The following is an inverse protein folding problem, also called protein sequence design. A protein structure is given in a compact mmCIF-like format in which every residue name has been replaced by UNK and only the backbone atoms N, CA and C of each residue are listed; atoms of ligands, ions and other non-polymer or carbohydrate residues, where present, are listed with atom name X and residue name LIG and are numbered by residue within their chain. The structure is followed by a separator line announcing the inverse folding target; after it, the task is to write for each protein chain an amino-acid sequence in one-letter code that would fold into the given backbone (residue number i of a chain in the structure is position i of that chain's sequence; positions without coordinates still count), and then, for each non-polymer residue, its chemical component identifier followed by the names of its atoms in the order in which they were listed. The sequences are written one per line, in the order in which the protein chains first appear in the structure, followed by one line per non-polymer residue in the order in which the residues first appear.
data_IF_115856156989
#
_entry.id   IF_115856156989
#
_cell.length_a   1.000
_cell.length_b   1.000
_cell.length_c   1.000
_cell.angle_alpha   90.00
_cell.angle_beta   90.00
_cell.angle_gamma   90.00
#
_symmetry.space_group_name_H-M   'P 1'
#
loop_
_entity.id
_entity.type
_entity.pdbx_description
1 polymer ?
#
# COMPACT_ATOMS: atom_id res chain seq x y z
N UNK A 1 7.21 1.40 -11.50
CA UNK A 1 7.61 0.74 -10.43
C UNK A 1 7.40 0.87 -9.12
N UNK A 2 6.75 1.78 -8.15
CA UNK A 2 6.28 1.64 -6.65
C UNK A 2 5.01 0.70 -6.69
N UNK A 3 4.17 1.12 -8.08
CA UNK A 3 3.07 0.54 -7.55
C UNK A 3 3.06 -1.11 -7.54
N UNK A 4 4.18 -2.10 -8.24
CA UNK A 4 4.14 -3.17 -8.41
C UNK A 4 4.12 -4.06 -6.76
N UNK A 5 5.34 -2.97 -6.03
CA UNK A 5 5.25 -3.57 -5.08
C UNK A 5 4.28 -3.34 -3.96
N UNK A 6 3.62 -2.32 -4.21
CA UNK A 6 2.64 -2.00 -3.02
C UNK A 6 1.59 -3.33 -3.61
N UNK A 7 1.27 -3.14 -4.47
CA UNK A 7 0.38 -4.70 -5.52
C UNK A 7 0.91 -6.28 -4.61
N UNK A 8 1.98 -6.45 -4.48
CA UNK A 8 2.92 -7.39 -4.14
C UNK A 8 2.63 -7.45 -2.67
N UNK A 9 2.77 -6.60 -2.19
CA UNK A 9 2.89 -6.52 -1.14
C UNK A 9 1.65 -6.85 0.03
N UNK A 10 0.33 -6.02 -0.47
CA UNK A 10 -0.92 -5.79 -0.61
C UNK A 10 -1.30 -7.38 -0.89
N UNK A 11 -0.95 -7.64 -1.96
CA UNK A 11 -1.49 -9.33 -2.15
C UNK A 11 -1.34 -10.27 -1.16
N UNK A 12 0.07 -10.53 -0.71
CA UNK A 12 0.87 -10.71 0.35
C UNK A 12 -0.11 -11.01 1.54
N UNK A 13 -0.54 -9.57 2.08
CA UNK A 13 -1.27 -9.28 3.43
C UNK A 13 -2.53 -9.77 3.51
N UNK A 14 -3.24 -9.89 1.74
CA UNK A 14 -4.54 -10.19 1.87
C UNK A 14 -4.37 -11.99 1.85
N UNK A 15 -3.58 -12.91 1.27
CA UNK A 15 -3.43 -13.97 1.32
C UNK A 15 -3.06 -14.62 2.41
N UNK A 16 -2.16 -13.91 3.61
CA UNK A 16 -1.98 -14.65 5.05
C UNK A 16 -3.33 -14.25 5.43
N UNK A 17 -4.18 -13.28 5.64
CA UNK A 17 -5.99 -13.06 5.59
C UNK A 17 -7.42 -14.44 5.20
N UNK A 18 -6.56 -14.80 4.64
CA UNK A 18 -7.12 -15.76 3.74
C UNK A 18 -8.18 -14.77 2.77
N UNK A 19 -8.42 -13.59 2.61
CA UNK A 19 -9.09 -12.89 2.15
C UNK A 19 -8.91 -13.56 0.55
N UNK A 20 -9.90 -13.03 -0.02
CA UNK A 20 -10.11 -12.95 -1.56
C UNK A 20 -9.48 -12.01 -2.08
N UNK A 21 -8.69 -12.65 -2.92
CA UNK A 21 -7.42 -12.04 -3.48
C UNK A 21 -8.17 -11.55 -4.92
N UNK A 22 -8.47 -10.28 -4.74
CA UNK A 22 -9.30 -9.04 -5.45
C UNK A 22 -8.04 -8.57 -6.49
N UNK A 23 -8.50 -8.46 -7.90
CA UNK A 23 -7.55 -7.58 -8.76
C UNK A 23 -7.17 -6.55 -7.96
N UNK A 24 -6.04 -5.64 -7.65
CA UNK A 24 -5.53 -4.67 -7.50
C UNK A 24 -5.19 -3.84 -8.33
N UNK A 25 -5.96 -2.81 -8.55
CA UNK A 25 -5.60 -1.75 -9.49
C UNK A 25 -5.29 -0.75 -9.17
N UNK A 26 -4.75 0.61 -9.90
CA UNK A 26 -3.96 1.56 -9.13
C UNK A 26 -5.22 2.61 -8.20
N UNK A 27 -6.68 2.46 -9.32
CA UNK A 27 -7.80 2.68 -8.52
C UNK A 27 -8.63 2.40 -7.23
N UNK A 28 -7.95 0.81 -6.71
CA UNK A 28 -8.72 0.68 -6.02
C UNK A 28 -8.46 1.01 -4.50
N UNK A 29 -9.44 0.95 -3.95
CA UNK A 29 -9.58 1.84 -2.68
C UNK A 29 -9.16 0.53 -1.33
N UNK A 30 -8.21 0.95 -0.97
CA UNK A 30 -7.63 0.60 -0.04
C UNK A 30 -8.49 0.13 1.20
N UNK A 31 -8.38 1.02 2.20
CA UNK A 31 -9.87 1.18 3.32
C UNK A 31 -10.76 1.39 3.18
N UNK A 32 -12.18 0.74 3.72
CA UNK A 32 -13.49 1.10 3.55
C UNK A 32 -13.94 0.17 1.97
N UNK A 33 -13.00 -0.23 0.96
CA UNK A 33 -12.96 -0.90 -0.69
C UNK A 33 -13.01 -1.86 -0.36
N UNK A 34 -13.14 -2.65 -1.56
CA UNK A 34 -13.24 -3.79 -1.92
C UNK A 34 -12.22 -5.25 -1.18
N UNK A 35 -11.43 -4.24 -0.49
CA UNK A 35 -10.39 -5.09 -0.25
C UNK A 35 -10.38 -5.31 1.26
N UNK A 36 -10.43 -6.88 2.16
CA UNK A 36 -10.37 -6.58 3.18
C UNK A 36 -9.09 -6.64 4.61
N UNK A 37 -8.87 -5.10 4.03
CA UNK A 37 -8.07 -4.48 4.96
C UNK A 37 -8.49 -3.46 5.70
N UNK A 38 -7.78 -3.44 6.85
CA UNK A 38 -7.58 -2.51 8.17
C UNK A 38 -6.25 -1.46 8.18
N UNK A 39 -7.04 -0.25 8.96
CA UNK A 39 -5.84 0.64 9.11
C UNK A 39 -4.93 -0.05 9.70
N UNK A 40 -4.80 -1.15 10.83
CA UNK A 40 -3.83 -2.06 11.19
C UNK A 40 -2.82 -2.53 9.82
N UNK A 41 -3.19 -2.92 8.79
CA UNK A 41 -2.64 -4.21 7.85
C UNK A 41 -1.82 -2.92 7.06
N UNK A 42 -3.22 -1.59 6.73
CA UNK A 42 -2.47 -0.65 6.04
C UNK A 42 -1.03 -0.25 6.66
N UNK A 43 -1.16 0.07 8.30
CA UNK A 43 0.24 0.22 8.83
C UNK A 43 1.40 -0.16 8.67
N UNK A 44 1.17 -1.79 8.80
CA UNK A 44 1.78 -3.29 8.61
C UNK A 44 2.62 -2.79 6.97
N UNK A 45 1.42 -2.89 5.81
CA UNK A 45 2.24 -2.43 4.31
C UNK A 45 2.89 -1.54 4.24
N UNK A 46 2.62 0.00 5.31
CA UNK A 46 3.58 1.36 4.72
C UNK A 46 4.89 0.65 5.19
N UNK A 47 4.98 0.13 6.30
CA UNK A 47 6.35 -0.18 7.29
C UNK A 47 7.10 -0.74 6.17
N UNK A 48 6.26 -2.06 5.65
CA UNK A 48 7.28 -2.93 5.08
C UNK A 48 8.14 -2.53 3.49
N UNK A 49 7.04 -1.79 3.16
CA UNK A 49 7.38 -0.55 2.00
C UNK A 49 8.41 0.01 2.26
N UNK A 50 8.65 0.84 3.64
CA UNK A 50 9.43 1.54 4.11
C UNK A 50 10.46 0.94 4.23
N UNK A 51 10.84 -0.41 4.94
CA UNK A 51 11.79 -1.27 5.00
C UNK A 51 12.48 -1.85 3.90
N UNK A 52 11.06 -2.41 2.74
CA UNK A 52 12.26 -2.83 1.14
C UNK A 52 12.81 -1.60 0.74
N UNK A 53 11.66 -0.37 0.42
CA UNK A 53 12.39 0.46 -0.01
C UNK A 53 13.44 1.73 0.27
N UNK A 54 13.81 1.81 1.94
CA UNK A 54 14.15 2.76 2.93
C UNK A 54 13.81 4.12 3.19
N UNK A 55 12.30 4.12 1.88
CA UNK A 55 11.89 5.46 1.83
C UNK A 55 10.71 5.89 3.17
N UNK A 56 10.82 6.92 3.26
CA UNK A 56 10.09 7.24 4.15
C UNK A 56 8.78 8.55 3.88
N UNK A 57 7.95 7.72 2.63
CA UNK A 57 6.99 9.43 2.63
C UNK A 57 6.24 9.74 3.52
N UNK A 58 5.92 9.24 4.68
CA UNK A 58 5.52 9.88 5.63
C UNK A 58 6.00 10.34 6.80
N UNK A 59 7.24 10.34 6.96
CA UNK A 59 7.99 11.21 7.97
C UNK A 59 8.03 12.46 8.21
N UNK A 60 7.88 13.33 6.89
CA UNK A 60 7.82 14.52 7.20
C UNK A 60 6.39 15.14 7.03
N UNK A 61 5.22 14.53 7.18
CA UNK A 61 3.80 14.31 7.43
C UNK A 61 2.85 13.60 7.02
N UNK A 62 1.73 13.66 7.22
CA UNK A 62 0.77 12.39 6.88
C UNK A 62 0.20 12.68 5.76
N UNK A 63 0.72 11.85 4.59
CA UNK A 63 -0.26 12.36 3.36
C UNK A 63 -1.68 11.51 3.28
N UNK A 64 -2.43 12.33 3.00
CA UNK A 64 -3.53 11.31 2.72
C UNK A 64 -3.53 10.41 1.71
N UNK A 65 -4.12 9.39 1.52
CA UNK A 65 -4.21 8.39 0.30
C UNK A 65 -5.17 7.64 0.35
N UNK A 66 -5.77 7.30 -0.58
CA UNK A 66 -7.34 6.61 -0.65
C UNK A 66 -7.16 5.20 -1.22
N UNK A 67 -6.60 5.41 -2.14
CA UNK A 67 -6.42 4.18 -3.04
C UNK A 67 -4.64 3.87 -3.43
N UNK A 68 -4.28 2.38 -3.70
CA UNK A 68 -3.12 1.71 -3.94
C UNK A 68 -2.13 2.37 -4.93
N UNK A 69 -2.84 2.72 -5.98
CA UNK A 69 -2.08 4.15 -6.84
C UNK A 69 -1.67 5.03 -6.52
N UNK A 70 -2.27 5.71 -5.40
CA UNK A 70 -1.81 7.28 -4.89
C UNK A 70 -0.91 6.86 -3.73
N UNK A 71 -0.61 5.31 -3.27
CA UNK A 71 0.08 4.69 -2.29
C UNK A 71 1.61 4.83 -2.99
N UNK A 72 1.14 4.08 -4.10
CA UNK A 72 2.61 3.93 -5.22
C UNK A 72 3.00 4.92 -5.68
N UNK A 73 2.59 6.49 -5.97
CA UNK A 73 2.74 7.17 -6.48
C UNK A 73 3.60 7.92 -5.25
N UNK A 74 3.20 8.32 -3.78
CA UNK A 74 3.94 8.87 -2.68
C UNK A 74 4.98 8.00 -2.66
N UNK A 75 5.62 6.45 -3.16
CA UNK A 75 6.86 5.85 -2.77
C UNK A 75 7.68 6.25 -3.81
N UNK A 76 7.17 6.49 -5.16
CA UNK A 76 7.76 6.75 -6.19
C UNK A 76 8.11 8.35 -6.17
N UNK A 77 7.72 9.42 -5.48
CA UNK A 77 7.91 10.85 -5.28
C UNK A 77 8.79 10.60 -4.05
N UNK A 78 8.87 9.91 -3.14
CA UNK A 78 10.23 9.40 -2.06
C UNK A 78 11.32 9.24 -2.68
N UNK A 79 11.25 8.60 -4.00
CA UNK A 79 12.49 7.60 -4.64
C UNK A 79 13.07 8.22 -5.72
N UNK A 80 12.62 9.99 -5.62
CA UNK A 80 12.95 10.78 -6.81
C UNK A 80 13.20 12.33 -6.53
#
# INVERSE_FOLDING_TARGET
MSFDLVRTELTQILTDKSASVVEITPDTVLLNGPLDIDSLDLATLVVTLEEVTGLQPFREGFVLFHTAGELGALFTKAAG
#
